data_IF_252596335795
#
_entry.id   IF_252596335795
#
_cell.length_a   1.000
_cell.length_b   1.000
_cell.length_c   1.000
_cell.angle_alpha   90.00
_cell.angle_beta   90.00
_cell.angle_gamma   90.00
#
_symmetry.space_group_name_H-M   'P 1'
#
loop_
_entity.id
_entity.type
_entity.pdbx_description
1 polymer ?
#
# COMPACT_ATOMS: atom_id res chain seq x y z
N UNK A 1 -32.47 -12.09 3.47
CA UNK A 1 -32.02 -13.49 3.49
C UNK A 1 -30.20 -13.10 3.39
N UNK A 2 -29.72 -13.34 4.40
CA UNK A 2 -28.50 -12.33 4.89
C UNK A 2 -27.73 -14.30 4.77
N UNK A 3 -26.41 -13.97 3.58
CA UNK A 3 -26.17 -15.07 3.25
C UNK A 3 -24.73 -15.15 4.08
N UNK A 4 -24.79 -16.67 5.01
CA UNK A 4 -24.17 -16.87 5.98
C UNK A 4 -22.92 -17.72 5.50
N UNK A 5 -22.24 -17.25 5.09
CA UNK A 5 -20.88 -17.73 4.20
C UNK A 5 -20.54 -18.56 5.71
N UNK A 6 -20.10 -19.60 5.18
CA UNK A 6 -19.97 -20.71 6.60
C UNK A 6 -18.32 -20.93 6.28
N UNK A 7 -17.93 -21.18 7.90
CA UNK A 7 -16.35 -20.83 7.83
C UNK A 7 -15.72 -21.97 7.23
N UNK A 8 -15.93 -22.71 6.79
CA UNK A 8 -16.19 -24.17 5.73
C UNK A 8 -15.31 -23.57 4.43
N UNK A 9 -16.29 -22.85 3.94
CA UNK A 9 -16.03 -22.30 2.69
C UNK A 9 -14.56 -20.99 2.74
N UNK A 10 -14.42 -20.90 3.53
CA UNK A 10 -13.59 -19.86 3.97
C UNK A 10 -12.16 -20.81 4.27
N UNK A 11 -11.90 -21.64 4.67
CA UNK A 11 -11.04 -22.63 4.93
C UNK A 11 -10.66 -23.17 3.53
N UNK A 12 -11.54 -23.61 2.45
CA UNK A 12 -11.17 -23.87 1.31
C UNK A 12 -10.89 -23.40 0.44
N UNK A 13 -11.47 -21.93 0.91
CA UNK A 13 -10.57 -20.70 0.19
C UNK A 13 -9.03 -20.14 0.13
N UNK A 14 -8.86 -20.70 1.52
CA UNK A 14 -7.32 -20.45 1.89
C UNK A 14 -6.47 -21.43 1.55
N UNK A 15 -6.93 -22.96 1.19
CA UNK A 15 -6.30 -23.73 1.08
C UNK A 15 -5.96 -24.23 -0.14
N UNK A 16 -7.00 -23.23 -0.99
CA UNK A 16 -6.84 -23.33 -2.68
C UNK A 16 -6.08 -22.02 -2.79
N UNK A 17 -5.58 -21.05 -2.35
CA UNK A 17 -4.79 -20.20 -2.59
C UNK A 17 -3.08 -20.14 -2.03
N UNK A 18 -2.70 -21.30 -2.89
CA UNK A 18 -1.33 -21.46 -2.63
C UNK A 18 -0.20 -20.14 -3.97
N UNK A 19 -1.70 -19.61 -4.40
CA UNK A 19 -0.76 -18.29 -4.80
C UNK A 19 -1.44 -16.72 -4.07
N UNK A 20 -0.36 -16.33 -3.30
CA UNK A 20 -0.34 -15.00 -2.11
C UNK A 20 0.39 -14.49 -3.13
N UNK A 21 1.26 -14.42 -4.34
CA UNK A 21 1.94 -13.83 -5.04
C UNK A 21 1.33 -13.07 -6.30
N UNK A 22 1.40 -12.10 -7.01
CA UNK A 22 0.42 -11.32 -7.84
C UNK A 22 1.30 -12.05 -9.36
N UNK A 23 0.52 -12.67 -10.39
CA UNK A 23 1.22 -12.53 -11.64
C UNK A 23 2.69 -11.75 -11.91
N UNK A 24 3.38 -11.81 -12.40
CA UNK A 24 4.84 -11.41 -12.60
C UNK A 24 4.61 -10.17 -12.90
N UNK A 25 3.29 -9.78 -13.36
CA UNK A 25 3.01 -8.10 -13.72
C UNK A 25 1.46 -8.40 -13.93
N UNK A 26 1.28 -7.67 -12.44
CA UNK A 26 -0.79 -7.38 -12.28
C UNK A 26 -0.57 -5.91 -13.06
N UNK A 27 -1.81 -6.48 -13.51
CA UNK A 27 -2.76 -4.84 -14.20
C UNK A 27 -3.06 -4.10 -12.85
N UNK A 28 -2.81 -2.68 -13.49
CA UNK A 28 -3.20 -1.39 -12.12
C UNK A 28 -4.58 -1.84 -11.81
N UNK A 29 -5.52 -2.63 -12.97
CA UNK A 29 -7.11 -2.57 -12.81
C UNK A 29 -7.13 -3.92 -11.24
N UNK A 30 -5.55 -5.03 -11.85
CA UNK A 30 -6.47 -6.40 -10.87
C UNK A 30 -6.00 -6.05 -9.51
N UNK A 31 -5.00 -5.09 -9.68
CA UNK A 31 -4.64 -4.61 -7.96
C UNK A 31 -5.45 -3.53 -7.15
N UNK A 32 -6.14 -2.70 -8.06
CA UNK A 32 -7.45 -2.26 -7.27
C UNK A 32 -8.62 -3.27 -7.07
N UNK A 33 -9.09 -3.68 -7.88
CA UNK A 33 -10.13 -5.25 -6.91
C UNK A 33 -9.44 -5.89 -5.84
N UNK A 34 -8.14 -6.28 -5.98
CA UNK A 34 -7.87 -7.09 -5.02
C UNK A 34 -7.90 -6.21 -3.69
N UNK A 35 -7.17 -4.89 -3.69
CA UNK A 35 -7.07 -3.74 -2.98
C UNK A 35 -8.57 -3.49 -2.17
N UNK A 36 -9.58 -3.16 -3.09
CA UNK A 36 -11.33 -3.21 -2.60
C UNK A 36 -12.06 -4.23 -2.04
N UNK A 37 -11.45 -5.43 -2.40
CA UNK A 37 -11.99 -6.94 -1.47
C UNK A 37 -11.14 -6.74 -0.27
N UNK A 38 -9.80 -6.93 0.22
CA UNK A 38 -9.33 -6.55 0.72
C UNK A 38 -9.42 -5.88 2.34
N UNK A 39 -10.27 -4.66 1.59
CA UNK A 39 -10.93 -3.99 2.37
C UNK A 39 -12.10 -3.72 2.91
N UNK A 40 -13.08 -4.58 2.26
CA UNK A 40 -14.20 -5.06 2.59
C UNK A 40 -13.96 -6.07 3.39
N UNK A 41 -13.18 -7.08 3.24
CA UNK A 41 -12.88 -8.25 4.18
C UNK A 41 -12.05 -7.49 5.88
N UNK A 42 -11.59 -6.40 5.46
CA UNK A 42 -10.98 -6.37 6.97
C UNK A 42 -12.09 -5.27 7.79
N UNK A 43 -12.88 -4.68 6.76
CA UNK A 43 -14.22 -3.61 7.45
C UNK A 43 -14.78 -4.46 8.27
N UNK A 44 -14.92 -6.65 8.17
CA UNK A 44 -15.80 -6.98 8.75
C UNK A 44 -15.54 -7.08 10.46
N UNK A 45 -13.92 -6.77 10.34
CA UNK A 45 -13.22 -7.02 11.98
C UNK A 45 -13.64 -5.59 12.49
N UNK A 46 -14.77 -5.86 13.29
CA UNK A 46 -14.65 -4.37 14.27
C UNK A 46 -13.85 -3.65 15.26
N UNK A 47 -12.80 -4.21 15.54
CA UNK A 47 -11.18 -3.85 16.43
C UNK A 47 -10.52 -3.38 15.21
N UNK A 48 -10.52 -3.66 13.84
CA UNK A 48 -9.78 -2.69 12.84
C UNK A 48 -10.59 -1.44 12.43
N UNK A 49 -11.62 -1.48 13.08
CA UNK A 49 -12.24 0.33 12.19
C UNK A 49 -11.57 1.48 12.76
N UNK A 50 -10.70 1.32 13.99
CA UNK A 50 -9.98 2.96 14.07
C UNK A 50 -8.86 2.79 13.31
N UNK A 51 -8.31 1.79 13.13
CA UNK A 51 -7.01 1.48 11.88
C UNK A 51 -7.14 1.88 10.75
N UNK A 52 -8.50 0.99 10.33
CA UNK A 52 -9.51 1.75 8.93
C UNK A 52 -9.55 3.02 8.71
N UNK A 53 -9.73 3.95 9.68
CA UNK A 53 -10.39 5.17 9.39
C UNK A 53 -9.05 5.94 9.24
N UNK A 54 -7.95 5.41 10.00
CA UNK A 54 -7.15 5.93 10.28
C UNK A 54 -6.14 5.46 8.71
N UNK A 55 -5.68 4.46 8.24
CA UNK A 55 -5.45 4.33 7.01
C UNK A 55 -6.68 5.31 5.99
N UNK A 56 -7.51 5.60 5.57
CA UNK A 56 -8.22 6.24 4.60
C UNK A 56 -8.79 7.54 5.09
N UNK A 57 -8.34 8.00 6.08
CA UNK A 57 -7.84 9.57 5.42
C UNK A 57 -6.74 10.13 5.10
N UNK A 58 -5.55 8.81 5.09
CA UNK A 58 -3.99 9.23 4.27
C UNK A 58 -4.52 9.80 3.15
N UNK A 59 -3.51 10.82 2.63
CA UNK A 59 -3.80 11.57 1.21
C UNK A 59 -3.04 10.44 0.60
N UNK A 60 -3.58 9.35 0.06
CA UNK A 60 -2.79 8.37 -0.68
C UNK A 60 -2.79 9.03 -2.68
N UNK A 61 -3.08 10.35 -3.01
CA UNK A 61 -2.45 10.79 -4.22
C UNK A 61 -1.35 10.97 -3.97
N UNK A 62 -0.88 11.84 -2.86
CA UNK A 62 -0.12 13.13 -2.66
C UNK A 62 1.38 11.72 -2.45
N UNK A 63 0.87 10.32 -2.05
CA UNK A 63 1.93 9.38 -1.92
C UNK A 63 2.15 8.94 -3.64
N UNK A 64 1.17 9.03 -3.96
CA UNK A 64 1.45 8.40 -5.39
C UNK A 64 2.10 9.52 -6.06
N UNK A 65 1.39 10.72 -5.96
CA UNK A 65 2.74 11.78 -6.83
C UNK A 65 3.82 12.30 -6.32
N UNK A 66 3.83 11.81 -4.83
CA UNK A 66 5.46 11.98 -4.21
C UNK A 66 6.34 11.20 -5.04
N UNK A 67 5.58 9.23 -4.76
CA UNK A 67 6.22 8.56 -5.62
C UNK A 67 6.64 8.62 -6.66
N UNK A 68 5.81 9.07 -7.55
CA UNK A 68 5.96 9.76 -9.18
C UNK A 68 7.63 10.68 -9.34
N UNK A 69 7.68 11.42 -8.43
CA UNK A 69 8.77 12.18 -8.30
C UNK A 69 9.87 11.81 -8.36
N UNK A 70 9.91 11.15 -7.23
CA UNK A 70 11.12 9.50 -6.65
C UNK A 70 11.17 9.04 -7.99
N UNK A 71 10.51 8.34 -8.59
CA UNK A 71 10.93 7.85 -9.86
C UNK A 71 11.49 8.43 -10.28
N UNK A 72 11.35 9.32 -11.20
CA UNK A 72 11.38 11.11 -11.97
C UNK A 72 12.87 10.71 -11.55
N UNK A 73 13.29 11.38 -10.72
CA UNK A 73 14.33 11.87 -9.69
C UNK A 73 15.44 10.72 -10.16
N UNK A 74 15.39 9.60 -10.05
CA UNK A 74 15.74 8.69 -9.82
C UNK A 74 16.23 7.93 -11.19
N UNK A 75 15.31 8.19 -12.53
CA UNK A 75 15.54 7.51 -13.41
C UNK A 75 15.73 9.40 -14.09
N UNK A 76 15.64 10.39 -13.88
CA UNK A 76 16.02 11.35 -14.83
C UNK A 76 17.68 11.68 -14.58
N UNK A 77 18.57 10.44 -13.55
CA UNK A 77 20.62 10.44 -13.85
C UNK A 77 21.04 10.34 -15.36
N UNK A 78 20.19 10.16 -16.69
CA UNK A 78 20.83 10.48 -17.37
C UNK A 78 20.21 11.19 -18.52
N UNK A 79 20.53 12.74 -18.32
CA UNK A 79 20.35 13.91 -19.14
C UNK A 79 21.23 15.04 -18.39
N UNK A 80 22.47 15.37 -18.55
CA UNK A 80 23.27 16.15 -18.88
C UNK A 80 23.85 17.09 -17.63
N UNK A 81 25.11 17.14 -17.20
CA UNK A 81 26.00 17.89 -16.25
C UNK A 81 25.47 19.54 -17.12
N UNK A 82 24.95 20.08 -15.65
CA UNK A 82 25.47 21.51 -15.15
C UNK A 82 24.68 21.64 -13.86
N UNK A 83 25.59 22.86 -13.16
CA UNK A 83 25.45 23.87 -12.18
C UNK A 83 25.06 22.44 -10.78
N UNK A 84 26.55 23.03 -10.14
CA UNK A 84 26.63 23.05 -9.02
C UNK A 84 26.41 21.77 -7.65
N UNK A 85 27.42 20.80 -7.37
CA UNK A 85 27.31 20.23 -6.63
C UNK A 85 27.11 20.87 -5.31
N UNK A 86 25.71 21.23 -4.78
CA UNK A 86 25.23 21.57 -3.76
C UNK A 86 24.79 20.38 -3.14
N UNK A 87 25.48 20.02 -1.93
CA UNK A 87 25.31 18.65 -1.15
C UNK A 87 24.16 18.45 -1.15
N UNK A 88 22.94 17.92 -1.74
CA UNK A 88 21.95 16.65 -1.60
C UNK A 88 22.44 16.18 -0.64
N UNK A 89 23.19 15.99 0.65
CA UNK A 89 22.74 15.20 1.75
C UNK A 89 21.54 16.18 2.60
N UNK A 90 20.66 15.34 2.61
CA UNK A 90 19.93 15.67 3.81
C UNK A 90 20.17 16.52 4.05
N UNK A 91 18.48 17.33 3.70
CA UNK A 91 18.36 18.47 4.42
C UNK A 91 17.53 17.77 5.35
N UNK A 92 17.64 17.98 6.56
CA UNK A 92 16.92 18.00 8.07
C UNK A 92 15.45 18.16 8.02
N UNK A 93 14.65 18.75 6.92
CA UNK A 93 13.80 19.21 7.01
C UNK A 93 12.91 18.48 6.08
N UNK A 94 13.25 17.03 5.64
CA UNK A 94 12.53 15.92 4.63
C UNK A 94 11.40 15.07 5.35
N UNK A 95 11.15 15.84 6.62
CA UNK A 95 10.07 14.86 7.51
C UNK A 95 8.66 14.79 6.47
N UNK A 96 8.37 15.35 5.51
CA UNK A 96 7.16 15.57 5.07
C UNK A 96 6.48 14.67 4.22
N UNK A 97 6.97 13.27 3.89
CA UNK A 97 6.11 12.45 3.66
C UNK A 97 6.94 10.97 3.30
N UNK A 98 6.25 10.15 4.31
CA UNK A 98 7.02 8.53 4.51
C UNK A 98 5.95 7.59 4.53
N UNK A 99 5.87 6.51 3.46
CA UNK A 99 5.09 5.05 3.58
C UNK A 99 5.12 4.69 4.75
N UNK A 100 6.13 5.06 6.27
CA UNK A 100 5.92 4.90 7.78
C UNK A 100 4.65 5.00 7.41
N UNK A 101 3.52 6.65 7.65
CA UNK A 101 2.52 6.61 8.08
C UNK A 101 1.65 5.04 8.24
N UNK A 102 1.69 4.78 6.89
CA UNK A 102 0.53 3.19 6.46
C UNK A 102 1.62 2.22 8.01
N UNK A 103 2.91 1.77 7.74
CA UNK A 103 3.49 1.17 8.76
C UNK A 103 3.43 1.23 9.96
N UNK A 104 3.21 2.98 10.61
CA UNK A 104 2.53 2.85 11.75
C UNK A 104 1.64 2.87 12.29
N UNK A 105 0.61 2.82 11.54
CA UNK A 105 -0.65 2.01 11.82
C UNK A 105 -0.57 0.55 11.97
N UNK A 106 0.07 -0.08 11.17
CA UNK A 106 0.24 -1.48 11.41
C UNK A 106 0.98 -2.16 12.64
N UNK A 107 2.05 -1.38 12.75
CA UNK A 107 2.46 -1.07 14.42
C UNK A 107 1.68 -1.34 15.72
N UNK A 108 1.10 0.01 15.52
CA UNK A 108 -0.12 -0.02 16.51
C UNK A 108 -0.73 -0.94 16.13
N UNK A 109 -1.51 -1.46 15.47
CA UNK A 109 -2.30 -2.24 15.54
C UNK A 109 -1.65 -3.55 15.56
N UNK A 110 -0.50 -3.73 15.21
CA UNK A 110 0.49 -5.43 15.93
C UNK A 110 0.76 -5.14 17.11
N UNK A 111 0.74 -3.92 18.45
CA UNK A 111 0.90 -3.55 19.90
C UNK A 111 -0.17 -3.72 19.73
N UNK A 112 -1.48 -3.89 19.75
CA UNK A 112 -2.89 -3.94 20.00
C UNK A 112 -3.10 -5.45 20.30
N UNK A 113 -3.19 -5.50 18.94
CA UNK A 113 -3.54 -7.06 18.44
C UNK A 113 -2.84 -8.50 18.65
N UNK A 114 -1.66 -8.02 18.46
CA UNK A 114 -0.65 -8.92 18.43
C UNK A 114 -0.63 -10.12 16.97
N UNK A 115 0.85 -10.22 16.67
CA UNK A 115 1.05 -10.86 15.29
C UNK A 115 0.47 -12.01 15.28
N UNK A 116 -0.04 -12.75 15.89
CA UNK A 116 -0.35 -14.21 15.62
C UNK A 116 -2.12 -13.75 15.60
N UNK A 117 -2.83 -12.76 15.48
CA UNK A 117 -3.68 -12.30 15.41
C UNK A 117 -4.34 -11.78 13.94
N UNK A 118 -5.60 -12.81 13.82
CA UNK A 118 -5.94 -13.07 11.94
C UNK A 118 -6.68 -12.03 11.79
N UNK A 119 -7.25 -10.92 12.60
CA UNK A 119 -7.39 -9.46 12.14
C UNK A 119 -6.15 -8.52 11.60
N UNK A 120 -5.21 -8.48 12.56
CA UNK A 120 -4.24 -8.10 12.68
C UNK A 120 -3.47 -8.67 10.84
N UNK A 121 -3.41 -10.03 10.87
CA UNK A 121 -2.83 -10.79 9.40
C UNK A 121 -3.62 -9.88 8.00
N UNK A 122 -5.06 -10.26 8.43
CA UNK A 122 -5.68 -9.49 7.43
C UNK A 122 -5.44 -7.74 6.85
N UNK A 123 -5.40 -6.87 8.14
CA UNK A 123 -5.03 -5.47 8.06
C UNK A 123 -3.36 -5.56 7.32
N UNK A 124 -2.77 -6.65 7.41
CA UNK A 124 -1.21 -6.14 6.91
C UNK A 124 -1.25 -6.55 5.23
N UNK A 125 -2.31 -7.86 5.28
CA UNK A 125 -2.20 -7.77 3.71
C UNK A 125 -3.04 -6.72 2.76
N UNK A 126 -4.16 -6.13 4.04
CA UNK A 126 -4.44 -5.08 3.14
C UNK A 126 -3.79 -4.01 2.99
N UNK A 127 -2.99 -3.31 3.98
CA UNK A 127 -2.14 -2.31 3.82
C UNK A 127 -0.86 -2.55 2.85
N UNK A 128 -0.06 -4.00 2.64
CA UNK A 128 0.71 -4.27 2.04
C UNK A 128 0.20 -3.76 0.35
N UNK A 129 -0.61 -4.17 0.17
CA UNK A 129 -1.65 -4.35 -1.54
C UNK A 129 -2.10 -2.88 -1.44
N UNK A 130 -2.03 -1.69 -0.97
CA UNK A 130 -2.71 -0.65 -1.01
C UNK A 130 -1.35 0.14 -0.93
N UNK A 131 -0.18 -0.39 -0.33
CA UNK A 131 0.77 0.44 -0.55
C UNK A 131 1.62 0.25 -2.03
N UNK A 132 1.43 -1.17 -2.48
CA UNK A 132 1.74 -1.88 -3.85
C UNK A 132 0.80 -0.87 -5.10
N UNK A 133 -0.44 -0.23 -4.97
CA UNK A 133 -0.95 -0.09 -6.09
C UNK A 133 -0.62 1.24 -5.84
N UNK A 134 -0.17 1.95 -5.00
CA UNK A 134 0.44 3.57 -4.92
C UNK A 134 1.33 3.60 -5.15
N UNK A 135 2.45 2.90 -5.31
CA UNK A 135 3.77 2.61 -5.90
C UNK A 135 3.57 2.64 -7.25
N UNK A 136 2.51 1.93 -8.10
CA UNK A 136 2.30 1.83 -9.32
C UNK A 136 1.48 2.44 -10.01
N UNK A 137 0.54 3.26 -8.96
CA UNK A 137 0.02 4.30 -9.67
C UNK A 137 1.54 5.90 -9.86
N UNK A 138 2.17 5.82 -8.61
CA UNK A 138 3.30 6.94 -8.53
C UNK A 138 3.98 6.59 -10.13
N UNK A 139 4.26 5.27 -10.40
CA UNK A 139 5.38 4.91 -11.75
C UNK A 139 4.56 5.37 -12.85
N UNK A 140 2.89 4.87 -12.65
CA UNK A 140 2.78 5.55 -14.16
C UNK A 140 2.26 6.75 -14.03
N UNK A 141 1.91 7.74 -13.44
CA UNK A 141 1.82 9.00 -13.18
C UNK A 141 3.30 9.52 -14.06
N UNK A 142 4.72 9.15 -13.31
CA UNK A 142 5.79 9.01 -13.68
C UNK A 142 5.81 9.15 -15.62
N UNK A 143 5.63 8.05 -15.71
CA UNK A 143 5.46 7.41 -17.29
C UNK A 143 4.67 8.42 -18.10
N UNK A 144 3.48 9.11 -18.13
CA UNK A 144 2.71 10.30 -18.41
C UNK A 144 2.84 10.75 -18.34
N UNK A 145 3.92 11.90 -17.57
CA UNK A 145 4.35 13.24 -16.92
C UNK A 145 5.62 12.86 -18.58
N UNK A 146 6.68 12.14 -18.52
CA UNK A 146 7.24 12.07 -19.47
C UNK A 146 7.09 11.78 -21.29
N UNK A 147 6.26 11.72 -21.23
CA UNK A 147 5.91 10.52 -22.56
C UNK A 147 4.85 11.72 -23.32
#
# INVERSE_FOLDING_TARGET
>A
MSDNISKKEFQDSISAKKSNFYPNHPLENEIETKVEELKNLVSQFHELKPFLEELTSLPWKEYEEKLSQDYLNKFTFVKEESIEQENFLESEEDERFSIREPNQILTKAKDSLGLGNEAYAALSNYVSNRIALAMQKGVSIALKKNL
#
